data_IF_828846333311
#
_entry.id   IF_828846333311
#
_cell.length_a   1.000
_cell.length_b   1.000
_cell.length_c   1.000
_cell.angle_alpha   90.00
_cell.angle_beta   90.00
_cell.angle_gamma   90.00
#
_symmetry.space_group_name_H-M   'P 1'
#
loop_
_entity.id
_entity.type
_entity.pdbx_description
1 polymer ?
#
# COMPACT_ATOMS: atom_id res chain seq x y z
N UNK A 1 -53.09 -32.47 -51.93
CA UNK A 1 -53.58 -31.26 -50.96
C UNK A 1 -54.48 -31.76 -50.12
N UNK A 2 -54.09 -31.68 -48.79
CA UNK A 2 -53.28 -31.40 -48.01
C UNK A 2 -53.27 -31.75 -46.43
N UNK A 3 -52.08 -32.73 -45.98
CA UNK A 3 -52.28 -33.06 -44.50
C UNK A 3 -52.04 -31.95 -43.90
N UNK A 4 -52.99 -31.81 -43.47
CA UNK A 4 -53.19 -30.90 -42.12
C UNK A 4 -52.37 -31.47 -41.07
N UNK A 5 -51.00 -30.72 -40.89
CA UNK A 5 -49.95 -30.82 -39.11
C UNK A 5 -51.07 -30.31 -38.22
N UNK A 6 -51.84 -30.85 -37.49
CA UNK A 6 -52.22 -30.59 -36.09
C UNK A 6 -51.09 -30.49 -35.17
N UNK A 7 -49.73 -29.87 -35.80
CA UNK A 7 -48.75 -29.08 -34.71
C UNK A 7 -49.21 -29.31 -33.28
N UNK A 8 -49.19 -29.84 -32.19
CA UNK A 8 -49.59 -29.72 -31.17
C UNK A 8 -48.79 -29.07 -30.52
N UNK A 9 -49.90 -28.14 -29.48
CA UNK A 9 -49.85 -26.83 -29.11
C UNK A 9 -48.82 -26.80 -27.81
N UNK A 10 -47.47 -26.80 -27.93
CA UNK A 10 -46.66 -27.27 -26.63
C UNK A 10 -46.92 -25.66 -26.01
N UNK A 11 -48.10 -26.15 -24.72
CA UNK A 11 -47.93 -25.07 -23.86
C UNK A 11 -46.97 -24.71 -23.17
N UNK A 12 -46.36 -23.27 -23.23
CA UNK A 12 -44.98 -23.06 -23.41
C UNK A 12 -45.02 -23.19 -21.00
N UNK A 13 -46.19 -22.92 -20.64
CA UNK A 13 -46.42 -22.57 -19.15
C UNK A 13 -46.80 -24.54 -18.62
N UNK A 14 -46.56 -25.24 -19.26
CA UNK A 14 -46.24 -27.04 -18.81
C UNK A 14 -44.56 -26.37 -18.22
N UNK A 15 -44.23 -26.03 -17.39
CA UNK A 15 -42.92 -25.92 -16.69
C UNK A 15 -42.90 -27.41 -15.98
N UNK A 16 -42.27 -28.58 -16.40
CA UNK A 16 -42.20 -29.68 -16.08
C UNK A 16 -41.90 -29.87 -14.41
N UNK A 17 -42.54 -30.53 -13.38
CA UNK A 17 -42.46 -30.44 -12.05
C UNK A 17 -40.93 -31.01 -11.86
N UNK A 18 -40.25 -30.83 -11.40
CA UNK A 18 -38.95 -30.45 -10.85
C UNK A 18 -39.15 -32.15 -10.52
N UNK A 19 -38.14 -33.35 -10.82
CA UNK A 19 -38.43 -34.60 -10.40
C UNK A 19 -38.18 -34.90 -9.16
N UNK A 20 -37.74 -34.19 -7.84
CA UNK A 20 -38.07 -34.29 -6.72
C UNK A 20 -39.49 -33.80 -6.57
N UNK A 21 -40.34 -33.34 -7.18
CA UNK A 21 -41.63 -33.10 -6.69
C UNK A 21 -42.63 -33.92 -7.28
N UNK A 22 -42.46 -34.58 -8.47
CA UNK A 22 -43.02 -35.45 -9.25
C UNK A 22 -43.61 -36.44 -7.91
N UNK A 23 -44.90 -36.81 -7.76
CA UNK A 23 -45.89 -37.63 -7.45
C UNK A 23 -45.80 -37.02 -5.52
N UNK A 24 -45.70 -35.90 -5.04
CA UNK A 24 -45.76 -35.56 -3.91
C UNK A 24 -46.77 -34.84 -3.97
N UNK A 25 -47.65 -34.99 -2.92
CA UNK A 25 -49.13 -34.00 -2.39
C UNK A 25 -49.10 -32.37 -2.27
N UNK A 26 -49.53 -32.18 -2.92
CA UNK A 26 -49.49 -30.02 -2.30
C UNK A 26 -49.32 -30.26 -1.00
N UNK A 27 -49.67 -30.62 -0.36
CA UNK A 27 -49.06 -30.22 1.47
C UNK A 27 -47.61 -30.83 1.47
N UNK A 28 -46.54 -31.71 0.40
CA UNK A 28 -45.60 -32.26 1.40
C UNK A 28 -45.02 -31.64 0.18
N UNK A 29 -44.75 -31.15 -0.94
CA UNK A 29 -43.95 -30.02 -1.47
C UNK A 29 -44.34 -28.49 -0.26
N UNK A 30 -45.18 -28.26 -0.02
CA UNK A 30 -45.23 -26.97 1.02
C UNK A 30 -44.31 -27.36 1.92
N UNK A 31 -44.51 -29.01 2.47
CA UNK A 31 -43.55 -29.05 3.80
C UNK A 31 -41.85 -28.94 3.59
N UNK A 32 -41.75 -29.41 1.90
CA UNK A 32 -40.29 -29.56 1.14
C UNK A 32 -39.97 -28.02 1.55
N UNK A 33 -40.67 -27.29 0.68
CA UNK A 33 -40.38 -25.61 0.22
C UNK A 33 -39.89 -24.97 1.73
N UNK A 34 -41.17 -25.01 2.81
CA UNK A 34 -40.20 -24.78 4.36
C UNK A 34 -39.22 -24.89 4.94
N UNK A 35 -39.14 -26.48 4.59
CA UNK A 35 -37.47 -27.29 4.90
C UNK A 35 -36.63 -26.11 3.96
N UNK A 36 -36.35 -26.28 2.60
CA UNK A 36 -35.38 -25.31 1.69
C UNK A 36 -35.20 -24.18 2.21
N UNK A 37 -36.69 -23.40 2.65
CA UNK A 37 -36.44 -21.98 2.92
C UNK A 37 -35.64 -21.77 4.24
N UNK A 38 -36.06 -22.64 5.10
CA UNK A 38 -34.88 -22.39 6.70
C UNK A 38 -34.00 -23.11 6.45
N UNK A 39 -33.07 -23.37 5.39
CA UNK A 39 -32.13 -23.57 4.94
C UNK A 39 -31.21 -22.33 4.80
N UNK A 40 -32.04 -22.20 3.64
CA UNK A 40 -31.37 -20.78 3.01
C UNK A 40 -31.59 -19.51 4.15
N UNK A 41 -32.20 -19.83 4.42
CA UNK A 41 -32.33 -18.98 5.86
C UNK A 41 -30.76 -18.71 6.86
N UNK A 42 -30.67 -20.08 6.90
CA UNK A 42 -29.48 -20.08 8.21
C UNK A 42 -28.47 -19.98 7.59
N UNK A 43 -28.04 -20.12 6.10
CA UNK A 43 -27.20 -19.70 5.23
C UNK A 43 -27.38 -18.65 5.28
N UNK A 44 -28.20 -17.12 5.12
CA UNK A 44 -28.02 -16.13 4.59
C UNK A 44 -27.74 -15.32 6.21
N UNK A 45 -28.06 -15.91 7.46
CA UNK A 45 -27.56 -15.66 9.02
C UNK A 45 -25.64 -15.84 8.79
N UNK A 46 -25.33 -17.03 8.49
CA UNK A 46 -23.98 -17.27 8.47
C UNK A 46 -23.31 -16.37 7.48
N UNK A 47 -23.82 -16.17 6.24
CA UNK A 47 -23.45 -14.77 5.29
C UNK A 47 -23.41 -13.70 5.76
N UNK A 48 -24.57 -13.60 6.17
CA UNK A 48 -24.31 -12.08 6.79
C UNK A 48 -23.52 -11.79 8.28
N UNK A 49 -23.41 -12.91 8.93
CA UNK A 49 -22.07 -12.71 9.89
C UNK A 49 -20.58 -12.52 9.21
N UNK A 50 -20.49 -13.20 8.44
CA UNK A 50 -19.07 -13.22 7.61
C UNK A 50 -18.95 -11.75 6.99
N UNK A 51 -20.07 -10.89 6.37
CA UNK A 51 -19.79 -10.07 5.61
C UNK A 51 -19.76 -8.97 6.65
N UNK A 52 -20.63 -9.14 7.90
CA UNK A 52 -20.20 -8.22 9.12
C UNK A 52 -18.97 -7.98 9.56
N UNK A 53 -18.55 -9.48 9.71
CA UNK A 53 -16.78 -9.06 9.60
C UNK A 53 -15.72 -8.93 9.18
N UNK A 54 -15.75 -9.07 7.47
CA UNK A 54 -15.42 -7.99 6.66
C UNK A 54 -15.84 -7.21 6.64
N UNK A 55 -16.76 -6.34 7.10
CA UNK A 55 -16.92 -4.81 6.77
C UNK A 55 -16.05 -4.08 7.87
N UNK A 56 -16.15 -4.63 9.55
CA UNK A 56 -15.14 -4.76 10.37
C UNK A 56 -14.09 -4.30 10.02
N UNK A 57 -13.05 -5.41 9.49
CA UNK A 57 -11.76 -5.44 8.58
C UNK A 57 -11.69 -4.24 7.73
N UNK A 58 -12.66 -4.34 6.87
CA UNK A 58 -12.47 -2.89 6.11
C UNK A 58 -12.40 -2.03 6.88
N UNK A 59 -13.37 -1.25 7.77
CA UNK A 59 -12.73 -0.27 8.82
C UNK A 59 -11.88 -0.06 9.57
N UNK A 60 -11.13 -1.26 9.96
CA UNK A 60 -10.10 -1.74 10.42
C UNK A 60 -8.92 -0.77 9.53
N UNK A 61 -9.05 -1.23 8.34
CA UNK A 61 -7.74 -0.98 6.98
C UNK A 61 -8.04 0.24 6.70
N UNK A 62 -8.91 0.60 7.12
CA UNK A 62 -9.25 1.87 6.16
C UNK A 62 -8.67 3.00 7.66
N UNK A 63 -8.88 2.56 8.70
CA UNK A 63 -8.05 3.84 9.61
C UNK A 63 -6.87 3.55 9.96
N UNK A 64 -6.09 2.09 9.37
CA UNK A 64 -4.59 2.04 9.57
C UNK A 64 -4.24 2.87 8.39
N UNK A 65 -5.11 2.54 7.21
CA UNK A 65 -4.85 3.82 5.86
C UNK A 65 -4.42 5.12 6.35
N UNK A 66 -5.56 5.54 6.98
CA UNK A 66 -5.07 7.00 7.53
C UNK A 66 -4.18 7.09 8.32
N UNK A 67 -3.79 6.51 9.21
CA UNK A 67 -2.40 6.52 10.35
C UNK A 67 -1.33 6.27 9.28
N UNK A 68 -0.89 4.74 8.88
CA UNK A 68 0.08 5.06 7.79
C UNK A 68 0.40 6.21 6.70
N UNK A 69 -0.67 7.00 6.27
CA UNK A 69 -0.60 8.37 5.89
C UNK A 69 0.53 9.48 6.41
N UNK A 70 -0.46 9.41 7.65
CA UNK A 70 0.21 10.31 9.15
C UNK A 70 1.62 10.05 8.97
N UNK A 71 2.04 8.88 8.91
CA UNK A 71 3.68 8.63 9.41
C UNK A 71 4.27 8.51 8.23
N UNK A 72 3.76 8.88 6.86
CA UNK A 72 4.47 9.08 6.00
C UNK A 72 4.81 10.56 5.09
N UNK A 73 4.04 11.21 5.74
CA UNK A 73 3.71 12.97 6.04
C UNK A 73 5.14 13.48 7.02
N UNK A 74 4.99 12.44 8.05
CA UNK A 74 5.91 12.41 8.89
C UNK A 74 7.73 12.20 8.81
N UNK A 75 7.62 11.24 7.76
CA UNK A 75 8.74 10.66 7.47
C UNK A 75 9.33 11.58 6.30
N UNK A 76 8.56 11.99 5.47
CA UNK A 76 8.71 13.46 4.41
C UNK A 76 9.32 14.36 5.15
N UNK A 77 9.21 14.91 6.13
CA UNK A 77 9.46 15.83 7.04
C UNK A 77 10.58 15.33 7.45
N UNK A 78 10.58 14.23 7.80
CA UNK A 78 12.20 13.84 8.29
C UNK A 78 13.47 13.88 7.75
N UNK A 79 12.93 13.46 6.65
CA UNK A 79 13.85 13.14 5.38
C UNK A 79 14.64 14.53 4.83
N UNK A 80 13.10 15.50 4.79
CA UNK A 80 13.64 16.95 4.10
C UNK A 80 14.59 17.65 5.71
N UNK A 81 14.16 17.80 6.65
CA UNK A 81 14.85 18.10 7.40
C UNK A 81 16.28 17.74 7.73
N UNK A 82 16.62 15.87 7.47
CA UNK A 82 18.11 15.36 7.07
C UNK A 82 18.63 16.05 6.24
N UNK A 83 17.85 16.04 4.89
CA UNK A 83 18.84 16.39 3.80
C UNK A 83 19.19 18.25 3.73
N UNK A 84 18.69 18.86 4.37
CA UNK A 84 18.79 20.12 5.01
C UNK A 84 20.23 20.28 6.18
N UNK A 85 19.86 19.18 6.85
CA UNK A 85 21.41 18.60 7.72
C UNK A 85 22.42 18.47 7.08
N UNK A 86 22.42 17.49 6.17
CA UNK A 86 23.74 16.91 5.31
C UNK A 86 23.89 17.86 4.05
N UNK A 87 23.36 18.63 3.40
CA UNK A 87 24.34 19.62 2.86
C UNK A 87 24.66 21.08 3.88
N UNK A 88 24.39 21.18 4.99
CA UNK A 88 24.93 22.25 6.02
C UNK A 88 26.36 21.44 6.23
N UNK A 89 26.46 20.36 6.38
CA UNK A 89 27.65 19.59 6.67
C UNK A 89 28.31 19.33 5.98
N UNK A 90 27.81 19.15 4.70
CA UNK A 90 28.57 19.27 3.18
C UNK A 90 29.26 20.18 3.13
N UNK A 91 28.43 21.60 3.21
CA UNK A 91 29.05 22.40 3.08
C UNK A 91 30.16 23.65 4.48
N UNK A 92 30.35 22.54 5.24
CA UNK A 92 31.02 22.64 6.51
C UNK A 92 32.31 21.90 5.82
N UNK A 93 32.12 20.59 5.35
CA UNK A 93 33.67 19.57 5.15
C UNK A 93 34.14 20.21 3.92
N UNK A 94 33.33 20.60 3.03
CA UNK A 94 34.03 21.64 1.42
C UNK A 94 34.76 23.14 2.41
N UNK A 95 34.19 23.51 2.95
CA UNK A 95 35.14 24.73 3.79
C UNK A 95 35.94 24.59 5.04
N UNK A 96 36.19 23.58 5.52
CA UNK A 96 37.46 23.41 6.43
C UNK A 96 38.22 22.57 5.76
N UNK A 97 38.23 22.22 4.51
CA UNK A 97 38.82 21.18 3.50
C UNK A 97 40.04 22.70 2.79
N UNK A 98 39.29 23.88 2.45
CA UNK A 98 39.82 24.82 1.98
C UNK A 98 40.59 25.77 2.87
N UNK A 99 40.31 25.79 3.87
CA UNK A 99 40.52 27.16 4.58
C UNK A 99 42.32 26.69 5.73
N UNK A 100 41.93 25.18 5.80
CA UNK A 100 42.93 24.34 7.28
C UNK A 100 44.43 24.51 6.10
N UNK A 101 44.46 24.10 5.21
CA UNK A 101 45.80 23.64 4.44
C UNK A 101 46.78 24.81 3.86
N UNK A 102 45.53 25.83 3.20
CA UNK A 102 46.08 26.66 2.70
C UNK A 102 46.82 27.83 3.37
N UNK A 103 46.11 28.04 4.60
CA UNK A 103 46.87 29.30 6.00
C UNK A 103 47.73 28.95 6.50
N UNK A 104 48.07 27.53 6.56
CA UNK A 104 48.83 26.65 7.54
C UNK A 104 50.15 26.53 6.49
N UNK A 105 50.19 26.21 5.67
CA UNK A 105 51.33 26.20 4.59
C UNK A 105 51.88 27.52 4.09
N UNK A 106 51.21 28.24 3.68
CA UNK A 106 51.54 29.93 3.99
C UNK A 106 52.82 30.37 4.61
N UNK A 107 51.70 29.88 5.78
CA UNK A 107 52.98 30.17 7.09
C UNK A 107 53.92 29.78 7.27
N UNK A 108 54.46 28.02 6.69
CA UNK A 108 55.30 27.26 7.19
C UNK A 108 56.05 27.74 5.86
N UNK A 109 55.51 28.24 4.79
CA UNK A 109 56.55 28.61 3.42
C UNK A 109 57.26 30.06 3.51
N UNK A 110 56.45 31.02 4.48
CA UNK A 110 56.82 32.25 4.93
C UNK A 110 58.11 32.30 5.81
N UNK A 111 57.96 31.34 7.34
CA UNK A 111 58.80 31.18 8.06
C UNK A 111 59.97 30.52 7.20
N UNK A 112 59.78 29.52 6.54
CA UNK A 112 60.78 28.92 5.68
C UNK A 112 62.27 30.15 4.61
N UNK A 113 61.22 30.87 4.64
CA UNK A 113 62.31 31.91 3.44
C UNK A 113 62.44 32.84 4.26
N UNK A 114 61.94 33.53 5.47
CA UNK A 114 62.47 33.98 6.47
C UNK A 114 64.10 33.68 6.98
N UNK A 115 64.18 32.30 7.46
CA UNK A 115 64.92 31.45 7.71
C UNK A 115 65.94 31.50 6.61
N UNK A 116 65.82 31.29 5.33
CA UNK A 116 66.92 30.91 4.27
C UNK A 116 67.72 32.57 4.15
N UNK A 117 67.15 33.39 4.02
CA UNK A 117 67.36 34.67 4.15
C UNK A 117 68.34 35.67 5.15
N UNK A 118 67.76 34.92 6.59
CA UNK A 118 68.94 35.00 7.44
C UNK A 118 70.09 33.90 7.24
N UNK A 119 70.32 33.02 6.87
CA UNK A 119 71.30 32.26 6.65
C UNK A 119 72.02 32.73 5.07
N UNK A 120 71.58 33.11 4.55
CA UNK A 120 71.99 33.86 3.45
C UNK A 120 72.75 35.50 3.50
N UNK A 121 72.15 36.08 4.68
CA UNK A 121 72.83 36.92 5.26
C UNK A 121 73.95 37.26 5.87
N UNK A 122 73.53 36.25 7.03
CA UNK A 122 74.42 35.58 7.75
C UNK A 122 75.87 35.28 7.00
N UNK A 123 76.72 36.57 7.56
CA UNK A 123 78.32 35.97 6.76
C UNK A 123 78.75 34.72 6.47
N UNK A 124 78.95 34.01 5.51
CA UNK A 124 79.71 33.40 5.02
C UNK A 124 81.19 34.09 4.58
N UNK A 125 81.77 34.19 5.75
CA UNK A 125 83.08 34.54 5.89
C UNK A 125 83.21 33.33 6.15
#
# INVERSE_FOLDING_TARGET
MGEEAKRGSSNPWLCEEPEETRGLGFDEVRQQQQKIIKEQDAGLDALSSTISRQKQMCQEIGNELDEQNEIIDDLANLVENTDEKLRTEARRVTLVDGKSASCGMIMVILLLLVAIVVVAVWPTN
#
